data_IF_671764453311
#
_entry.id   IF_671764453311
#
_cell.length_a   1.000
_cell.length_b   1.000
_cell.length_c   1.000
_cell.angle_alpha   90.00
_cell.angle_beta   90.00
_cell.angle_gamma   90.00
#
_symmetry.space_group_name_H-M   'P 1'
#
loop_
_entity.id
_entity.type
_entity.pdbx_description
1 polymer ?
#
# COMPACT_ATOMS: atom_id res chain seq x y z
N UNK A 1 19.94 -12.47 3.13
CA UNK A 1 18.80 -11.65 4.01
C UNK A 1 17.61 -11.45 3.32
N UNK A 2 16.67 -11.29 3.75
CA UNK A 2 15.32 -11.08 3.41
C UNK A 2 15.01 -9.04 2.62
N UNK A 3 15.15 -9.56 0.95
CA UNK A 3 14.67 -8.08 0.46
C UNK A 3 13.54 -7.34 0.13
N UNK A 4 12.40 -6.48 0.69
CA UNK A 4 11.02 -6.56 0.47
C UNK A 4 11.19 -5.51 -1.16
N UNK A 5 10.97 -6.27 -2.14
CA UNK A 5 10.51 -5.64 -3.73
C UNK A 5 9.29 -5.61 -3.49
N UNK A 6 9.03 -4.19 -3.90
CA UNK A 6 7.57 -3.32 -3.88
C UNK A 6 7.37 -2.70 -5.51
N UNK A 7 6.30 -3.04 -6.22
CA UNK A 7 6.03 -2.45 -7.84
C UNK A 7 4.81 -1.61 -7.12
N UNK A 8 5.03 -0.39 -7.99
CA UNK A 8 3.95 0.69 -7.59
C UNK A 8 3.67 1.13 -9.26
N UNK A 9 2.48 1.60 -9.80
CA UNK A 9 2.26 2.12 -10.39
C UNK A 9 1.00 3.27 -10.49
N UNK A 10 0.72 4.07 -10.75
CA UNK A 10 -0.88 5.33 -10.77
C UNK A 10 -1.75 4.36 -11.11
N UNK A 11 -2.48 4.57 -10.02
CA UNK A 11 -3.67 3.40 -9.89
C UNK A 11 -5.28 4.04 -10.53
N UNK A 12 -5.34 3.70 -11.81
CA UNK A 12 -6.70 4.23 -12.65
C UNK A 12 -8.01 3.37 -12.81
N UNK A 13 -9.25 4.00 -12.82
CA UNK A 13 -10.53 2.73 -13.08
C UNK A 13 -10.50 2.03 -11.81
N UNK A 14 -10.65 2.91 -10.93
CA UNK A 14 -10.12 2.01 -9.24
C UNK A 14 -11.66 1.19 -8.98
N UNK A 15 -12.97 1.00 -9.96
CA UNK A 15 -13.84 0.15 -9.97
C UNK A 15 -13.16 -1.05 -10.82
N UNK A 16 -12.84 -0.93 -11.81
CA UNK A 16 -12.21 -2.35 -12.53
C UNK A 16 -11.17 -3.09 -11.48
N UNK A 17 -10.57 -2.39 -10.96
CA UNK A 17 -9.27 -2.71 -10.13
C UNK A 17 -9.52 -3.44 -9.03
N UNK A 18 -10.43 -2.77 -8.44
CA UNK A 18 -11.03 -3.65 -7.34
C UNK A 18 -11.80 -4.65 -7.52
N UNK A 19 -12.77 -5.09 -8.50
CA UNK A 19 -13.46 -6.40 -9.11
C UNK A 19 -12.32 -7.06 -9.38
N UNK A 20 -11.43 -6.72 -10.48
CA UNK A 20 -9.95 -7.63 -10.66
C UNK A 20 -9.31 -8.00 -8.94
N UNK A 21 -9.02 -7.40 -8.16
CA UNK A 21 -8.88 -7.59 -6.82
C UNK A 21 -9.45 -8.70 -6.16
N UNK A 22 -10.98 -8.33 -6.42
CA UNK A 22 -11.66 -9.09 -5.54
C UNK A 22 -11.58 -10.66 -6.11
N UNK A 23 -12.20 -10.86 -7.13
CA UNK A 23 -11.48 -12.18 -7.65
C UNK A 23 -10.24 -13.02 -7.26
N UNK A 24 -9.04 -12.05 -7.45
CA UNK A 24 -8.56 -12.88 -6.98
C UNK A 24 -7.51 -13.14 -5.72
N UNK A 25 -8.30 -12.54 -4.64
CA UNK A 25 -8.01 -12.45 -3.66
C UNK A 25 -9.05 -13.77 -2.57
N UNK A 26 -10.58 -14.15 -3.44
CA UNK A 26 -11.13 -14.98 -2.71
C UNK A 26 -11.83 -14.51 -1.51
N UNK A 27 -11.84 -13.09 -1.30
CA UNK A 27 -12.44 -12.81 0.25
C UNK A 27 -12.71 -10.56 -0.33
N UNK A 28 -13.80 -10.62 0.58
CA UNK A 28 -13.41 -9.02 0.51
C UNK A 28 -12.34 -7.99 0.85
N UNK A 29 -12.40 -7.18 0.47
CA UNK A 29 -11.52 -5.80 0.73
C UNK A 29 -11.26 -5.95 1.94
N UNK A 30 -10.50 -5.69 2.93
CA UNK A 30 -10.29 -4.96 4.40
C UNK A 30 -10.22 -3.59 3.98
N UNK A 31 -10.73 -2.24 4.91
CA UNK A 31 -10.28 -1.38 5.06
C UNK A 31 -9.39 -0.59 6.03
N UNK A 32 -7.87 -0.28 5.61
CA UNK A 32 -6.96 -0.30 6.85
C UNK A 32 -6.58 1.33 6.94
N UNK A 33 -7.22 1.77 7.57
CA UNK A 33 -6.90 2.80 8.05
C UNK A 33 -5.42 3.38 8.40
N UNK A 34 -4.52 3.97 7.87
CA UNK A 34 -3.28 4.16 8.36
C UNK A 34 -3.05 5.82 8.20
N UNK A 35 -1.90 6.25 9.02
CA UNK A 35 -1.15 7.22 9.93
C UNK A 35 0.16 7.04 9.01
N UNK A 36 0.86 7.43 8.17
CA UNK A 36 2.05 7.95 7.66
C UNK A 36 2.76 8.98 8.07
N UNK A 37 4.01 9.12 8.98
CA UNK A 37 4.63 10.30 9.68
C UNK A 37 6.07 9.57 9.05
N UNK A 38 6.22 11.42 8.08
CA UNK A 38 7.37 11.25 7.26
C UNK A 38 8.59 12.22 8.18
N UNK A 39 9.89 11.41 8.10
CA UNK A 39 10.78 12.53 8.91
C UNK A 39 11.74 13.06 7.55
N UNK A 40 12.52 14.09 8.12
CA UNK A 40 13.42 14.21 7.41
C UNK A 40 14.74 13.98 7.74
N UNK A 41 15.77 13.00 6.12
CA UNK A 41 16.45 12.32 6.52
C UNK A 41 17.78 12.26 5.68
N UNK A 42 18.91 12.48 5.45
CA UNK A 42 20.16 12.94 4.77
C UNK A 42 19.80 12.57 3.33
N UNK A 43 19.56 11.12 4.14
CA UNK A 43 19.18 9.93 2.49
C UNK A 43 18.41 9.21 2.31
N UNK A 44 17.27 9.27 1.62
CA UNK A 44 15.80 8.84 1.26
C UNK A 44 14.75 9.42 1.84
N UNK A 45 14.09 8.35 2.52
CA UNK A 45 12.91 8.90 3.20
C UNK A 45 12.61 7.99 4.06
N UNK A 46 12.78 8.08 5.03
CA UNK A 46 12.14 7.59 6.57
C UNK A 46 10.90 7.52 7.09
N UNK A 47 9.91 6.47 7.17
CA UNK A 47 8.86 6.18 7.48
C UNK A 47 7.71 5.59 8.50
N UNK A 48 7.35 6.13 9.06
CA UNK A 48 6.43 5.81 10.50
C UNK A 48 5.05 5.27 10.03
N UNK A 49 4.62 3.83 10.06
CA UNK A 49 3.21 3.44 9.70
C UNK A 49 2.71 3.36 11.15
N UNK A 50 1.42 3.75 11.40
CA UNK A 50 0.75 3.53 12.37
C UNK A 50 -0.75 3.00 11.91
N UNK A 51 -1.16 2.05 11.99
CA UNK A 51 -2.44 1.39 11.85
C UNK A 51 -3.76 1.47 12.83
N UNK A 52 -4.98 2.05 12.87
CA UNK A 52 -5.62 1.93 13.87
C UNK A 52 -7.17 2.49 13.64
#
# INVERSE_FOLDING_TARGET
MAQNIEIKAKAVNFDRQVRIAAGLAGQPPELLTQMDTFFNVPYGRLKLREFG
#
